data_IF_129360230233
#
_entry.id   IF_129360230233
#
_cell.length_a   1.000
_cell.length_b   1.000
_cell.length_c   1.000
_cell.angle_alpha   90.00
_cell.angle_beta   90.00
_cell.angle_gamma   90.00
#
_symmetry.space_group_name_H-M   'P 1'
#
loop_
_entity.id
_entity.type
_entity.pdbx_description
1 polymer ?
#
# COMPACT_ATOMS: atom_id res chain seq x y z
N UNK A 1 -16.02 -2.34 0.19
CA UNK A 1 -14.70 -2.20 -0.35
C UNK A 1 -14.02 -2.35 -1.14
N UNK A 2 -13.38 -1.27 -1.45
CA UNK A 2 -12.57 -1.15 -3.15
C UNK A 2 -11.09 -0.85 -2.82
N UNK A 3 -10.63 -1.93 -3.34
CA UNK A 3 -9.10 -1.87 -3.26
C UNK A 3 -8.54 -2.50 -4.91
N UNK A 4 -7.56 -1.47 -5.01
CA UNK A 4 -6.76 -2.08 -6.38
C UNK A 4 -5.11 -2.79 -6.07
N UNK A 5 -5.23 -3.57 -6.73
CA UNK A 5 -3.94 -4.90 -7.03
C UNK A 5 -3.29 -4.44 -8.45
N UNK A 6 -2.03 -3.95 -8.30
CA UNK A 6 -0.88 -3.88 -9.15
C UNK A 6 0.07 -4.97 -9.25
N UNK A 7 0.52 -5.97 -9.75
CA UNK A 7 1.63 -6.29 -9.87
C UNK A 7 2.79 -5.84 -10.98
N UNK A 8 3.62 -5.94 -10.40
CA UNK A 8 4.74 -5.64 -10.89
C UNK A 8 5.38 -6.78 -12.14
N UNK A 9 5.58 -8.06 -11.69
CA UNK A 9 6.23 -8.59 -12.47
C UNK A 9 5.92 -9.22 -13.96
N UNK A 10 4.91 -9.14 -14.14
CA UNK A 10 3.59 -9.29 -15.24
C UNK A 10 3.68 -8.13 -16.64
N UNK A 11 4.45 -6.62 -15.66
CA UNK A 11 3.95 -5.77 -16.72
C UNK A 11 5.67 -5.02 -16.49
N UNK A 12 7.01 -5.73 -15.89
CA UNK A 12 8.00 -5.22 -15.72
C UNK A 12 8.88 -4.69 -17.36
N UNK A 13 8.54 -5.36 -18.34
CA UNK A 13 8.65 -5.33 -19.89
C UNK A 13 8.35 -3.79 -20.09
N UNK A 14 7.23 -3.23 -20.03
CA UNK A 14 6.47 -2.22 -20.84
C UNK A 14 6.81 -0.73 -20.21
N UNK A 15 6.34 -1.30 -18.74
CA UNK A 15 6.61 0.20 -18.36
C UNK A 15 7.64 0.07 -16.71
N UNK A 16 7.99 1.29 -16.09
CA UNK A 16 8.40 2.06 -15.11
C UNK A 16 7.51 1.34 -13.98
N UNK A 17 7.85 0.84 -12.48
CA UNK A 17 6.65 0.78 -11.06
C UNK A 17 6.40 2.24 -11.13
N UNK A 18 6.94 3.04 -10.95
CA UNK A 18 6.71 4.24 -10.90
C UNK A 18 5.31 4.80 -11.40
N UNK A 19 4.72 4.27 -12.67
CA UNK A 19 3.65 4.24 -14.03
C UNK A 19 2.75 3.58 -12.81
N UNK A 20 2.83 2.51 -12.27
CA UNK A 20 1.84 1.67 -11.85
C UNK A 20 1.09 2.37 -10.37
N UNK A 21 2.17 3.00 -9.65
CA UNK A 21 2.30 3.52 -8.85
C UNK A 21 0.97 4.89 -8.78
N UNK A 22 1.52 5.61 -9.85
CA UNK A 22 0.68 6.88 -10.29
C UNK A 22 -0.92 5.94 -10.37
N UNK A 23 -0.86 5.33 -10.82
CA UNK A 23 -2.33 4.62 -11.62
C UNK A 23 -3.10 4.37 -10.37
N UNK A 24 -2.50 3.64 -9.10
CA UNK A 24 -3.66 3.02 -8.07
C UNK A 24 -3.54 4.60 -6.92
N UNK A 25 -2.84 5.11 -6.60
CA UNK A 25 -2.93 6.31 -6.25
C UNK A 25 -3.72 7.22 -7.03
N UNK A 26 -3.42 7.40 -7.92
CA UNK A 26 -5.11 8.27 -8.90
C UNK A 26 -6.46 7.86 -8.76
N UNK A 27 -6.02 6.65 -8.68
CA UNK A 27 -7.43 5.73 -8.60
C UNK A 27 -8.07 6.31 -6.64
N UNK A 28 -7.32 5.57 -5.61
CA UNK A 28 -7.48 6.02 -3.87
C UNK A 28 -7.94 7.35 -3.98
N UNK A 29 -7.10 8.49 -4.89
CA UNK A 29 -7.28 10.33 -4.92
C UNK A 29 -9.07 10.37 -5.44
N UNK A 30 -8.94 9.93 -6.34
CA UNK A 30 -10.33 9.81 -7.49
C UNK A 30 -11.58 9.02 -6.95
N UNK A 31 -11.32 8.81 -5.51
CA UNK A 31 -12.41 7.80 -5.08
C UNK A 31 -12.74 6.55 -5.66
N UNK A 32 -12.22 6.09 -6.35
CA UNK A 32 -12.61 5.13 -7.35
C UNK A 32 -12.24 3.67 -6.36
N UNK A 33 -11.37 3.65 -5.64
CA UNK A 33 -10.79 2.85 -4.48
C UNK A 33 -10.76 3.08 -2.98
N UNK A 34 -10.61 2.30 -2.24
CA UNK A 34 -10.09 2.91 -0.88
C UNK A 34 -8.91 2.68 -0.54
N UNK A 35 -8.59 1.28 -0.78
CA UNK A 35 -7.12 1.02 -0.38
C UNK A 35 -6.93 0.15 -1.74
N UNK A 36 -5.18 0.05 -2.13
CA UNK A 36 -4.60 -0.25 -3.01
C UNK A 36 -3.53 -1.01 -2.39
N UNK A 37 -2.95 -2.06 -3.23
CA UNK A 37 -1.98 -3.18 -3.05
C UNK A 37 -0.88 -2.91 -4.38
N UNK A 38 -0.02 -2.84 -4.16
CA UNK A 38 1.53 -3.02 -5.13
C UNK A 38 2.22 -3.72 -4.60
N UNK A 39 3.23 -4.45 -5.49
CA UNK A 39 3.55 -5.62 -6.05
C UNK A 39 4.83 -5.65 -6.53
N UNK A 40 6.32 -5.30 -6.04
CA UNK A 40 7.40 -5.32 -6.92
C UNK A 40 8.52 -6.12 -6.43
N UNK A 41 9.71 -5.62 -6.60
CA UNK A 41 10.89 -7.10 -5.94
C UNK A 41 11.17 -6.60 -4.75
N UNK A 42 11.16 -5.72 -3.96
CA UNK A 42 11.11 -5.49 -2.43
C UNK A 42 10.17 -4.10 -2.03
N UNK A 43 9.40 -3.92 -2.64
CA UNK A 43 7.81 -3.18 -2.54
C UNK A 43 8.46 -1.59 -1.90
N UNK A 44 9.80 -1.43 -1.88
CA UNK A 44 10.65 0.15 -1.61
C UNK A 44 9.47 1.31 -2.88
N UNK A 45 10.45 0.53 -4.04
CA UNK A 45 10.55 1.78 -4.92
C UNK A 45 8.90 2.13 -5.16
N UNK A 46 8.02 1.46 -5.34
CA UNK A 46 6.26 1.30 -5.22
C UNK A 46 6.25 2.35 -3.68
N UNK A 47 6.68 2.21 -2.88
CA UNK A 47 6.14 2.68 -1.62
C UNK A 47 6.79 4.52 -1.88
N UNK A 48 8.04 4.45 -2.63
CA UNK A 48 8.35 6.11 -2.17
C UNK A 48 7.59 6.58 -3.21
N UNK A 49 7.46 6.16 -3.98
CA UNK A 49 6.25 6.52 -5.70
C UNK A 49 5.18 7.21 -5.58
N UNK A 50 4.58 6.15 -4.79
CA UNK A 50 2.92 6.31 -4.06
C UNK A 50 2.92 7.66 -3.18
N UNK A 51 4.02 7.55 -1.96
CA UNK A 51 4.27 8.39 -0.83
C UNK A 51 4.23 9.83 -1.47
N UNK A 52 4.62 9.96 -2.62
CA UNK A 52 5.11 11.70 -3.27
C UNK A 52 4.02 12.32 -3.47
N UNK A 53 2.82 11.42 -3.46
CA UNK A 53 1.61 12.13 -3.60
C UNK A 53 0.45 12.35 -1.99
N UNK A 54 0.43 14.01 -2.26
CA UNK A 54 -0.46 13.89 -1.13
C UNK A 54 -1.64 13.12 -0.90
N UNK A 55 -2.01 12.76 0.64
CA UNK A 55 -3.16 12.14 0.78
C UNK A 55 -2.82 10.86 0.68
N UNK A 56 -1.78 9.91 0.10
CA UNK A 56 -1.36 8.51 0.14
C UNK A 56 -0.20 8.51 1.25
N UNK A 57 -0.23 7.03 1.73
CA UNK A 57 0.18 6.20 3.02
C UNK A 57 0.44 5.03 2.55
N UNK A 58 1.37 5.27 1.83
CA UNK A 58 1.68 3.77 1.40
C UNK A 58 2.67 3.28 2.32
N UNK A 59 2.36 1.51 2.96
CA UNK A 59 3.36 1.31 3.79
C UNK A 59 3.72 -0.40 3.73
N UNK A 60 5.35 -0.07 3.52
CA UNK A 60 6.14 -1.68 2.96
C UNK A 60 5.74 -2.59 4.04
N UNK A 61 5.04 -3.60 4.40
CA UNK A 61 5.07 -4.49 5.05
C UNK A 61 5.22 -6.01 4.56
N UNK A 62 6.43 -6.62 5.28
CA UNK A 62 6.79 -8.02 5.25
C UNK A 62 6.23 -8.83 6.30
N UNK A 63 5.66 -8.44 7.79
CA UNK A 63 4.55 -8.89 8.14
C UNK A 63 3.42 -8.62 8.73
N UNK A 64 2.68 -9.84 9.47
CA UNK A 64 0.82 -9.10 9.73
C UNK A 64 1.19 -8.49 10.66
N UNK A 65 1.95 -8.29 11.90
CA UNK A 65 2.15 -7.60 12.63
C UNK A 65 2.34 -5.94 12.07
N UNK A 66 2.97 -5.88 11.81
CA UNK A 66 3.68 -4.30 10.92
C UNK A 66 2.49 -4.17 10.13
N UNK A 67 1.93 -4.98 9.21
CA UNK A 67 0.88 -4.85 8.57
C UNK A 67 -0.43 -4.44 9.31
N UNK A 68 -0.99 -4.86 10.03
CA UNK A 68 -1.49 -4.53 10.71
C UNK A 68 -1.87 -2.96 11.58
N UNK A 69 -0.28 -3.00 12.55
CA UNK A 69 0.07 -1.46 12.65
C UNK A 69 -0.09 -0.64 11.63
N UNK A 70 0.50 -0.76 10.67
CA UNK A 70 0.12 0.15 9.19
C UNK A 70 -1.38 0.62 9.35
N UNK A 71 -2.39 -0.05 8.95
CA UNK A 71 -3.67 0.58 9.46
C UNK A 71 -4.11 1.16 10.59
N UNK A 72 -4.01 0.43 11.97
CA UNK A 72 -4.22 0.97 13.70
C UNK A 72 -4.36 1.91 13.33
N UNK A 73 -2.91 2.65 13.02
CA UNK A 73 -2.13 3.55 13.76
C UNK A 73 -1.95 4.50 12.10
N UNK A 74 -1.65 3.97 11.39
CA UNK A 74 -1.08 5.10 10.37
C UNK A 74 -2.42 5.86 9.13
N UNK A 75 -3.22 4.71 9.33
CA UNK A 75 -4.18 4.78 8.16
C UNK A 75 -3.95 4.53 6.92
N UNK A 76 -2.80 3.27 6.77
CA UNK A 76 -2.19 3.16 5.48
C UNK A 76 -3.19 2.50 4.22
N UNK A 77 -3.54 3.66 3.16
CA UNK A 77 -4.23 3.14 2.17
C UNK A 77 -3.73 2.66 1.29
N UNK A 78 -2.31 2.33 1.05
CA UNK A 78 -1.31 1.80 0.19
C UNK A 78 -0.43 0.53 1.00
N UNK A 79 -0.54 -1.00 0.35
CA UNK A 79 0.52 -1.81 0.64
C UNK A 79 1.28 -1.98 -0.16
N UNK A 80 2.15 -1.72 -0.06
CA UNK A 80 3.53 -2.39 -1.00
C UNK A 80 4.00 -3.79 -0.25
N UNK A 81 4.35 -4.80 -1.49
CA UNK A 81 4.78 -6.26 -1.10
C UNK A 81 6.28 -6.44 -2.04
N UNK A 82 7.46 -6.93 -1.78
CA UNK A 82 8.28 -7.21 -2.59
C UNK A 82 8.17 -8.62 -2.32
N UNK A 83 8.01 -9.15 -3.85
CA UNK A 83 8.15 -10.38 -4.43
C UNK A 83 9.07 -11.27 -4.58
N UNK A 84 10.30 -10.85 -4.28
CA UNK A 84 11.38 -11.32 -4.13
C UNK A 84 11.88 -11.42 -2.82
N UNK A 85 11.15 -11.25 -1.40
CA UNK A 85 11.49 -10.98 -0.01
C UNK A 85 10.58 -11.89 0.20
N UNK A 86 8.79 -12.30 0.15
CA UNK A 86 8.46 -12.56 1.08
C UNK A 86 7.68 -13.65 -0.41
N UNK A 87 6.97 -14.95 0.28
CA UNK A 87 6.53 -15.69 -0.77
C UNK A 87 4.66 -15.78 -1.06
N UNK A 88 4.37 -16.06 -1.76
CA UNK A 88 3.01 -15.62 -1.69
C UNK A 88 1.89 -15.94 -1.08
N UNK A 89 1.71 -17.18 -0.01
CA UNK A 89 0.98 -17.38 0.83
C UNK A 89 1.27 -16.43 1.90
N UNK A 90 2.23 -15.73 2.14
CA UNK A 90 2.71 -15.06 3.27
C UNK A 90 2.15 -13.56 2.40
N UNK A 91 1.91 -12.96 1.29
CA UNK A 91 1.72 -11.97 0.91
C UNK A 91 -0.07 -11.95 0.69
N UNK A 92 -0.50 -13.47 0.58
CA UNK A 92 -1.59 -13.27 0.87
C UNK A 92 -2.16 -12.73 1.73
N UNK A 93 -1.58 -13.96 3.11
CA UNK A 93 -1.93 -13.37 4.41
C UNK A 93 -1.77 -11.70 4.57
N UNK A 94 -0.57 -10.58 4.38
CA UNK A 94 -0.56 -9.58 4.79
C UNK A 94 -1.45 -8.68 3.44
N UNK A 95 -1.88 -9.21 2.57
CA UNK A 95 -3.27 -8.20 1.95
C UNK A 95 -4.02 -8.74 2.76
N UNK A 96 -4.79 -9.59 3.17
CA UNK A 96 -5.74 -9.88 3.97
C UNK A 96 -6.23 -9.63 5.09
N UNK A 97 -5.18 -9.05 6.05
CA UNK A 97 -5.14 -8.30 7.24
C UNK A 97 -5.18 -6.79 6.91
N UNK A 98 -4.40 -6.63 5.74
CA UNK A 98 -4.48 -4.85 5.23
C UNK A 98 -6.11 -4.52 5.29
N UNK A 99 -6.64 -5.29 4.39
CA UNK A 99 -7.90 -5.44 3.96
C UNK A 99 -8.93 -5.10 5.27
N UNK A 100 -8.55 -6.22 6.45
CA UNK A 100 -9.44 -6.26 7.17
C UNK A 100 -8.97 -5.63 8.20
N UNK A 101 -8.18 -4.84 8.40
CA UNK A 101 -8.31 -3.88 9.59
C UNK A 101 -8.18 -2.95 9.34
N UNK A 102 -9.05 -1.66 10.21
CA UNK A 102 -10.02 -0.43 10.50
C UNK A 102 -8.65 0.31 11.08
N UNK A 103 -8.54 1.72 10.68
CA UNK A 103 -8.16 2.80 11.11
C UNK A 103 -8.35 2.82 12.71
N UNK A 104 -7.75 2.83 13.85
CA UNK A 104 -8.24 3.27 15.42
C UNK A 104 -8.68 4.56 15.44
N UNK A 105 -8.12 5.47 14.78
CA UNK A 105 -8.44 6.59 15.13
C UNK A 105 -7.64 7.44 16.18
N UNK A 106 -8.67 8.47 17.26
CA UNK A 106 -7.73 8.83 18.16
C UNK A 106 -6.74 9.38 18.04
N UNK A 107 -5.94 9.31 18.83
CA UNK A 107 -4.11 10.47 18.98
C UNK A 107 -3.56 10.37 18.07
N UNK A 108 -3.65 8.98 16.95
CA UNK A 108 -3.43 8.51 15.56
C UNK A 108 -3.85 9.48 14.33
N UNK A 109 -4.67 10.44 14.19
CA UNK A 109 -5.51 11.39 13.79
C UNK A 109 -4.43 12.46 13.73
N UNK A 110 -4.02 13.17 14.48
CA UNK A 110 -3.03 14.14 14.43
C UNK A 110 -2.21 14.21 13.74
N UNK A 111 -1.39 12.74 14.17
CA UNK A 111 0.09 12.78 13.25
C UNK A 111 -0.28 12.55 11.97
N UNK A 112 -1.22 11.73 11.35
CA UNK A 112 -1.62 11.43 10.03
C UNK A 112 -1.65 12.64 9.56
N UNK A 113 -2.64 13.72 9.99
CA UNK A 113 -2.76 15.02 9.42
C UNK A 113 -1.74 15.72 9.21
N UNK A 114 -0.51 15.52 9.95
CA UNK A 114 1.12 16.23 10.09
C UNK A 114 1.86 15.68 8.82
N UNK A 115 1.53 14.27 8.66
CA UNK A 115 2.30 13.70 7.15
C UNK A 115 1.63 14.22 6.19
N UNK A 116 0.28 14.69 6.04
CA UNK A 116 0.44 15.27 4.86
C UNK A 116 -0.67 14.81 3.72
#
# INVERSE_FOLDING_TARGET
IRYRLVGSEMCIRDRDYPDYASKVTNDILNEKAHKGVLVCGTGQGMAMAANKKPGIRAALCYSSEVTKLAREHNDANILTLGARVIDEATALSLVETFLNTDFEGSRHTVRINKIG
#
